data_IF_343743283887
#
_entry.id   IF_343743283887
#
_cell.length_a   1.000
_cell.length_b   1.000
_cell.length_c   1.000
_cell.angle_alpha   90.00
_cell.angle_beta   90.00
_cell.angle_gamma   90.00
#
_symmetry.space_group_name_H-M   'P 1'
#
loop_
_entity.id
_entity.type
_entity.pdbx_description
1 polymer ?
#
# COMPACT_ATOMS: atom_id res chain seq x y z
N UNK A 1 -3.73 9.11 -21.79
CA UNK A 1 -2.91 8.04 -21.42
C UNK A 1 -2.51 8.35 -19.54
N UNK A 2 -1.93 8.94 -19.06
CA UNK A 2 -1.59 9.48 -17.42
C UNK A 2 -2.83 8.86 -16.90
N UNK A 3 -3.67 9.56 -16.69
CA UNK A 3 -4.81 9.45 -15.93
C UNK A 3 -5.68 7.76 -16.29
N UNK A 4 -5.51 7.43 -17.29
CA UNK A 4 -6.10 6.08 -17.70
C UNK A 4 -5.56 4.95 -16.63
N UNK A 5 -3.87 4.98 -17.16
CA UNK A 5 -3.20 4.28 -15.94
C UNK A 5 -3.70 4.07 -14.59
N UNK A 6 -4.20 5.56 -14.21
CA UNK A 6 -4.98 5.51 -12.55
C UNK A 6 -6.32 4.81 -12.32
N UNK A 7 -6.92 5.08 -13.56
CA UNK A 7 -8.43 4.23 -13.54
C UNK A 7 -8.01 2.62 -14.06
N UNK A 8 -7.58 2.03 -14.66
CA UNK A 8 -7.72 1.15 -14.88
C UNK A 8 -6.83 0.32 -13.19
N UNK A 9 -6.10 0.60 -12.76
CA UNK A 9 -5.70 0.23 -11.41
C UNK A 9 -6.59 0.27 -10.22
N UNK A 10 -7.23 1.48 -10.27
CA UNK A 10 -8.95 1.64 -9.41
C UNK A 10 -9.65 0.50 -9.68
N UNK A 11 -9.86 0.52 -10.87
CA UNK A 11 -11.13 -0.59 -11.60
C UNK A 11 -10.20 -2.12 -11.31
N UNK A 12 -9.18 -2.30 -11.28
CA UNK A 12 -8.57 -3.67 -11.38
C UNK A 12 -8.95 -4.29 -10.05
N UNK A 13 -9.77 -4.33 -8.57
CA UNK A 13 -10.13 -5.30 -8.05
C UNK A 13 -11.23 -5.89 -8.37
N UNK A 14 -12.54 -4.98 -9.27
CA UNK A 14 -13.71 -5.33 -9.75
C UNK A 14 -13.59 -6.15 -11.10
N UNK A 15 -12.46 -5.80 -11.77
CA UNK A 15 -11.82 -6.54 -13.16
C UNK A 15 -11.80 -8.18 -12.45
N UNK A 16 -10.92 -8.20 -11.30
CA UNK A 16 -10.47 -9.72 -11.52
C UNK A 16 -11.69 -10.34 -10.99
N UNK A 17 -12.67 -10.00 -10.09
CA UNK A 17 -13.94 -10.12 -9.59
C UNK A 17 -14.78 -10.74 -10.78
N UNK A 18 -14.52 -10.39 -11.71
CA UNK A 18 -15.44 -10.05 -12.87
C UNK A 18 -15.18 -11.34 -13.49
N UNK A 19 -13.73 -11.44 -13.94
CA UNK A 19 -13.00 -12.70 -15.01
C UNK A 19 -13.32 -13.72 -13.70
N UNK A 20 -12.68 -13.69 -12.42
CA UNK A 20 -13.23 -15.44 -12.14
C UNK A 20 -14.34 -15.69 -11.99
N UNK A 21 -15.58 -14.71 -11.91
CA UNK A 21 -17.08 -15.52 -11.71
C UNK A 21 -17.44 -15.99 -13.37
N UNK A 22 -16.33 -15.30 -14.34
CA UNK A 22 -16.89 -15.72 -15.41
C UNK A 22 -16.21 -16.79 -16.03
N UNK A 23 -15.56 -17.17 -15.42
CA UNK A 23 -14.56 -18.80 -15.02
C UNK A 23 -13.09 -18.25 -16.32
N UNK A 24 -12.82 -17.51 -16.81
CA UNK A 24 -11.76 -16.85 -17.56
C UNK A 24 -10.80 -16.17 -16.28
N UNK A 25 -10.10 -16.59 -15.82
CA UNK A 25 -9.23 -15.82 -14.59
C UNK A 25 -8.10 -15.13 -15.31
N UNK A 26 -8.32 -13.83 -15.45
CA UNK A 26 -7.39 -12.63 -16.14
C UNK A 26 -6.41 -12.40 -14.92
N UNK A 27 -5.35 -13.28 -15.00
CA UNK A 27 -4.65 -13.05 -13.16
C UNK A 27 -3.37 -12.46 -13.76
N UNK A 28 -3.17 -11.98 -15.22
CA UNK A 28 -1.84 -11.06 -15.42
C UNK A 28 -1.71 -9.43 -15.90
N UNK A 29 -3.22 -9.21 -15.43
CA UNK A 29 -3.93 -7.44 -15.13
C UNK A 29 -2.83 -6.57 -14.99
N UNK A 30 -2.53 -6.97 -13.90
CA UNK A 30 -1.26 -5.95 -12.89
C UNK A 30 -0.29 -6.26 -13.81
N UNK A 31 0.66 -7.39 -13.99
CA UNK A 31 1.85 -7.60 -15.10
C UNK A 31 1.35 -6.83 -16.50
N UNK A 32 0.65 -6.86 -17.22
CA UNK A 32 0.21 -5.92 -18.18
C UNK A 32 0.87 -4.47 -18.05
N UNK A 33 -0.55 -3.91 -17.12
CA UNK A 33 -0.15 -2.85 -17.19
C UNK A 33 1.18 -2.01 -16.67
N UNK A 34 1.71 -2.82 -15.62
CA UNK A 34 2.91 -2.50 -15.14
C UNK A 34 4.00 -2.78 -16.31
N UNK A 35 3.90 -3.42 -17.51
CA UNK A 35 4.21 -3.97 -18.64
C UNK A 35 4.44 -2.21 -19.35
N UNK A 36 3.38 -2.21 -19.88
CA UNK A 36 3.10 -0.79 -20.57
C UNK A 36 3.56 0.56 -19.76
N UNK A 37 3.57 0.20 -18.53
CA UNK A 37 4.31 1.58 -17.59
C UNK A 37 5.20 1.49 -17.57
N UNK A 38 6.10 0.38 -17.97
CA UNK A 38 7.59 0.27 -18.23
C UNK A 38 8.17 0.49 -19.82
N UNK A 39 7.57 0.34 -20.48
CA UNK A 39 7.84 1.09 -22.02
C UNK A 39 7.24 2.11 -21.85
N UNK A 40 6.47 3.03 -21.12
CA UNK A 40 6.15 4.31 -21.12
C UNK A 40 7.55 4.76 -20.61
N UNK A 41 8.18 4.61 -19.35
CA UNK A 41 9.25 5.53 -18.85
C UNK A 41 10.15 4.71 -19.92
N UNK A 42 10.21 3.84 -20.33
CA UNK A 42 11.84 3.53 -21.36
C UNK A 42 11.71 4.66 -22.39
N UNK A 43 10.43 4.78 -23.26
CA UNK A 43 10.06 6.16 -24.26
C UNK A 43 10.53 6.96 -23.71
N UNK A 44 9.78 7.48 -22.11
CA UNK A 44 10.50 8.81 -21.57
C UNK A 44 11.76 9.25 -21.57
N UNK A 45 12.98 8.19 -21.26
CA UNK A 45 13.91 8.23 -20.94
C UNK A 45 14.78 8.12 -22.00
N UNK A 46 14.29 7.55 -23.30
CA UNK A 46 15.09 7.87 -24.41
C UNK A 46 15.40 8.60 -25.41
N UNK A 47 13.89 9.03 -25.40
CA UNK A 47 12.99 10.82 -25.62
C UNK A 47 14.31 11.65 -25.17
N UNK A 48 14.59 11.68 -23.57
CA UNK A 48 15.44 13.09 -22.78
C UNK A 48 16.17 13.02 -22.95
N UNK A 49 16.73 11.42 -23.07
CA UNK A 49 18.00 11.50 -22.88
C UNK A 49 18.82 11.48 -21.83
N UNK A 50 17.79 11.06 -20.56
CA UNK A 50 18.19 11.69 -18.69
C UNK A 50 17.48 10.75 -18.17
N UNK A 51 18.50 10.33 -17.23
CA UNK A 51 17.82 9.55 -16.11
C UNK A 51 17.74 10.20 -14.41
N UNK A 52 16.72 9.55 -13.91
CA UNK A 52 16.43 10.09 -12.47
C UNK A 52 17.39 9.64 -11.91
N UNK A 53 18.62 10.26 -11.30
CA UNK A 53 19.36 9.55 -10.48
C UNK A 53 18.93 8.29 -9.15
N UNK A 54 17.40 9.05 -8.63
CA UNK A 54 17.24 7.46 -8.63
C UNK A 54 16.76 6.32 -8.90
N UNK A 55 16.47 6.04 -10.28
CA UNK A 55 16.67 5.01 -10.62
C UNK A 55 17.68 3.96 -10.69
N UNK A 56 19.44 4.77 -10.33
CA UNK A 56 20.20 4.25 -10.28
C UNK A 56 20.43 2.94 -8.82
N UNK A 57 19.32 3.69 -7.86
CA UNK A 57 19.49 2.62 -6.38
C UNK A 57 18.54 1.64 -6.89
N UNK A 58 17.55 1.62 -7.94
CA UNK A 58 16.65 0.63 -8.35
C UNK A 58 16.88 -0.45 -9.16
N UNK A 59 18.30 0.20 -10.11
CA UNK A 59 19.09 -0.52 -10.94
C UNK A 59 20.17 -1.80 -9.60
N UNK A 60 20.94 -0.74 -8.76
CA UNK A 60 21.88 -1.20 -7.90
C UNK A 60 20.79 -2.53 -6.86
N UNK A 61 19.14 -2.48 -6.93
CA UNK A 61 18.67 -3.72 -5.72
C UNK A 61 18.20 -4.66 -7.16
N UNK A 62 17.95 -4.17 -7.77
CA UNK A 62 17.68 -5.19 -9.51
C UNK A 62 18.68 -5.67 -9.63
N UNK A 63 19.74 -5.24 -9.94
CA UNK A 63 20.96 -6.11 -10.08
C UNK A 63 21.64 -7.06 -8.82
N UNK A 64 21.79 -7.01 -7.39
CA UNK A 64 21.80 -7.77 -6.14
C UNK A 64 20.48 -8.50 -6.15
N UNK A 65 19.78 -8.37 -6.42
CA UNK A 65 18.41 -9.78 -6.17
C UNK A 65 18.58 -10.40 -7.36
N UNK A 66 19.17 -10.42 -9.02
CA UNK A 66 19.60 -10.75 -10.06
C UNK A 66 20.72 -11.72 -9.59
N UNK A 67 21.87 -11.01 -8.77
CA UNK A 67 23.09 -12.05 -8.23
C UNK A 67 22.33 -12.92 -7.13
N UNK A 68 21.72 -12.79 -6.53
CA UNK A 68 21.21 -13.92 -5.48
C UNK A 68 20.41 -14.85 -6.23
N UNK A 69 19.64 -14.77 -7.23
CA UNK A 69 19.39 -15.62 -8.08
C UNK A 69 19.91 -16.67 -8.49
N UNK A 70 21.05 -16.23 -9.30
CA UNK A 70 22.05 -16.77 -9.98
C UNK A 70 22.89 -17.49 -8.92
N UNK A 71 23.47 -16.84 -7.73
CA UNK A 71 24.25 -17.65 -6.73
C UNK A 71 23.81 -18.89 -5.78
N UNK A 72 21.74 -18.48 -6.09
CA UNK A 72 21.08 -19.65 -5.40
C UNK A 72 20.68 -20.73 -6.23
N UNK A 73 20.81 -20.74 -7.59
CA UNK A 73 20.30 -21.39 -8.57
C UNK A 73 18.58 -21.31 -8.66
N UNK A 74 18.30 -20.54 -8.14
CA UNK A 74 16.60 -20.23 -8.21
C UNK A 74 15.78 -19.58 -9.67
N UNK A 75 16.37 -20.40 -10.95
CA UNK A 75 16.11 -20.16 -12.35
C UNK A 75 14.85 -20.68 -12.94
N UNK A 76 14.00 -20.58 -13.32
CA UNK A 76 13.36 -18.91 -14.10
C UNK A 76 12.87 -18.46 -13.01
N UNK A 77 12.10 -18.90 -12.20
CA UNK A 77 11.45 -18.39 -11.30
C UNK A 77 11.81 -16.90 -10.23
N UNK A 78 12.77 -16.76 -9.69
CA UNK A 78 12.97 -16.17 -9.35
C UNK A 78 13.94 -14.54 -10.12
N UNK A 79 13.69 -14.83 -11.25
CA UNK A 79 13.78 -13.59 -12.14
C UNK A 79 11.98 -12.99 -12.46
N UNK A 80 11.56 -14.31 -12.10
CA UNK A 80 9.76 -13.44 -12.63
C UNK A 80 9.64 -12.87 -11.20
N UNK A 81 10.02 -13.57 -10.27
CA UNK A 81 9.46 -12.60 -8.58
C UNK A 81 10.32 -11.26 -9.00
N UNK A 82 11.69 -11.14 -9.18
CA UNK A 82 12.19 -9.63 -9.84
C UNK A 82 11.35 -8.81 -10.30
N UNK A 83 10.75 -9.12 -11.33
CA UNK A 83 9.85 -8.78 -12.48
C UNK A 83 8.77 -8.13 -11.59
N UNK A 84 8.05 -8.76 -10.79
CA UNK A 84 6.91 -8.25 -9.73
C UNK A 84 7.19 -7.67 -8.65
N UNK A 85 8.36 -7.67 -8.02
CA UNK A 85 8.84 -6.67 -7.28
C UNK A 85 9.55 -5.19 -7.83
N UNK A 86 9.76 -5.41 -9.11
CA UNK A 86 9.91 -4.20 -10.21
C UNK A 86 8.75 -3.30 -10.30
N UNK A 87 7.75 -3.73 -10.27
CA UNK A 87 6.19 -2.99 -11.01
C UNK A 87 6.30 -1.89 -9.27
N UNK A 88 6.65 -1.69 -8.46
CA UNK A 88 6.24 -0.53 -7.74
C UNK A 88 6.95 0.71 -8.56
N UNK A 89 8.27 0.41 -8.54
CA UNK A 89 9.22 1.03 -9.04
C UNK A 89 8.92 1.50 -10.16
N UNK A 90 8.51 1.33 -11.75
CA UNK A 90 7.57 1.45 -12.76
C UNK A 90 6.92 2.26 -12.32
N UNK A 91 6.03 2.10 -11.71
CA UNK A 91 4.92 3.40 -11.52
C UNK A 91 5.39 4.47 -10.84
N UNK A 92 6.50 4.40 -9.79
CA UNK A 92 7.05 5.75 -9.52
C UNK A 92 7.86 6.58 -10.24
N UNK A 93 8.79 5.68 -10.88
CA UNK A 93 9.34 6.73 -11.90
C UNK A 93 9.26 7.13 -13.02
N UNK A 94 8.12 6.40 -14.16
CA UNK A 94 7.57 7.08 -14.77
C UNK A 94 6.61 8.42 -14.49
N UNK A 95 6.15 8.08 -13.14
CA UNK A 95 5.41 9.70 -12.82
C UNK A 95 6.70 10.62 -12.15
N UNK A 96 7.58 10.03 -11.49
CA UNK A 96 8.68 10.88 -11.34
C UNK A 96 9.06 11.77 -12.00
N UNK A 97 9.44 11.08 -13.28
CA UNK A 97 10.13 11.53 -14.52
C UNK A 97 9.19 12.69 -15.72
N UNK A 98 7.68 13.13 -14.89
CA UNK A 98 7.09 13.92 -15.73
C UNK A 98 7.59 15.75 -15.34
N UNK A 99 7.13 16.85 -16.07
CA UNK A 99 7.38 17.78 -15.95
C UNK A 99 6.60 18.52 -14.72
N UNK A 100 6.77 19.03 -14.05
CA UNK A 100 6.17 19.82 -12.73
C UNK A 100 4.75 20.47 -12.73
N UNK A 101 4.58 20.82 -14.37
CA UNK A 101 2.95 21.42 -14.90
C UNK A 101 1.93 20.00 -15.00
N UNK A 102 3.25 19.00 -15.50
CA UNK A 102 2.69 17.68 -15.64
C UNK A 102 2.11 17.32 -14.48
N UNK A 103 3.19 17.00 -13.69
CA UNK A 103 2.92 16.15 -12.01
C UNK A 103 1.55 16.93 -11.63
N UNK A 104 1.53 18.44 -11.76
CA UNK A 104 0.57 19.32 -11.26
C UNK A 104 -0.92 18.49 -11.97
N UNK A 105 -1.47 19.07 -13.33
CA UNK A 105 -2.39 18.31 -13.54
C UNK A 105 -2.49 17.00 -13.65
N UNK A 106 -1.78 15.84 -13.74
CA UNK A 106 -2.25 14.82 -13.43
C UNK A 106 -2.65 14.86 -11.83
N UNK A 107 -2.13 14.95 -10.99
CA UNK A 107 -2.47 14.88 -9.28
C UNK A 107 -4.29 15.79 -9.30
N UNK A 108 -4.73 16.83 -10.10
CA UNK A 108 -5.57 17.34 -10.23
C UNK A 108 -6.62 16.19 -10.82
N UNK A 109 -5.98 15.38 -11.89
CA UNK A 109 -7.29 15.01 -12.95
C UNK A 109 -7.52 13.63 -12.01
N UNK A 110 -6.48 12.74 -11.24
CA UNK A 110 -6.86 11.73 -9.83
C UNK A 110 -7.46 12.35 -8.80
N UNK A 111 -7.95 13.43 -8.35
CA UNK A 111 -8.95 13.71 -7.17
C UNK A 111 -9.66 13.98 -7.90
N UNK A 112 -10.12 14.44 -8.68
CA UNK A 112 -11.78 14.28 -9.64
C UNK A 112 -12.00 12.86 -10.39
N UNK A 113 -11.10 12.37 -10.85
CA UNK A 113 -11.58 10.37 -10.94
C UNK A 113 -11.69 10.16 -9.31
N UNK A 114 -10.80 10.57 -8.47
CA UNK A 114 -11.81 10.03 -7.36
C UNK A 114 -12.57 10.08 -6.90
N UNK A 115 -13.15 11.81 -6.95
CA UNK A 115 -14.38 12.47 -6.30
C UNK A 115 -15.37 11.34 -7.03
N UNK A 116 -15.41 11.14 -8.19
CA UNK A 116 -15.98 9.74 -9.56
C UNK A 116 -16.19 9.14 -8.60
N UNK A 117 -15.02 7.78 -8.32
CA UNK A 117 -14.85 6.54 -7.91
C UNK A 117 -15.79 6.66 -6.33
N UNK A 118 -15.92 7.55 -5.55
CA UNK A 118 -16.20 7.61 -4.46
C UNK A 118 -17.80 7.61 -4.69
N UNK A 119 -18.66 8.75 -5.55
CA UNK A 119 -19.69 8.77 -5.85
C UNK A 119 -20.21 7.25 -5.95
N UNK A 120 -19.39 6.87 -6.81
CA UNK A 120 -19.93 5.08 -7.75
C UNK A 120 -19.82 4.31 -6.53
N UNK A 121 -18.78 4.54 -5.24
CA UNK A 121 -18.61 3.64 -3.90
C UNK A 121 -19.66 3.90 -3.07
N UNK A 122 -20.42 4.99 -3.19
CA UNK A 122 -21.30 5.40 -2.48
C UNK A 122 -22.58 4.59 -2.69
N UNK A 123 -23.34 4.55 -4.35
CA UNK A 123 -23.87 3.47 -5.13
C UNK A 123 -23.92 2.12 -4.54
N UNK A 124 -22.67 1.78 -4.68
CA UNK A 124 -22.68 0.23 -3.95
C UNK A 124 -23.15 0.49 -2.69
N UNK A 125 -22.16 0.83 -1.80
CA UNK A 125 -22.55 0.95 -0.37
C UNK A 125 -23.81 1.04 0.19
N UNK A 126 -24.54 2.04 -0.65
CA UNK A 126 -26.19 1.84 -0.30
C UNK A 126 -26.78 0.74 -0.74
N UNK A 127 -26.50 -0.08 -1.63
CA UNK A 127 -26.64 -1.60 -2.47
C UNK A 127 -26.74 -2.31 -1.46
N UNK A 128 -25.26 -2.36 -1.20
CA UNK A 128 -24.18 -3.07 -0.09
C UNK A 128 -25.13 -3.35 1.23
N UNK A 129 -25.86 -2.19 1.73
CA UNK A 129 -26.38 -1.66 2.92
C UNK A 129 -28.17 -2.66 3.06
N UNK A 130 -28.59 -2.66 1.72
CA UNK A 130 -30.22 -3.19 1.71
C UNK A 130 -30.06 -4.45 0.84
N UNK A 131 -29.33 -5.04 0.35
CA UNK A 131 -28.99 -6.23 -0.35
C UNK A 131 -27.92 -7.16 -0.17
N UNK A 132 -27.32 -7.30 1.44
CA UNK A 132 -26.27 -7.46 2.16
C UNK A 132 -25.84 -8.66 1.66
N UNK A 133 -26.64 -9.97 1.84
CA UNK A 133 -26.54 -11.10 1.03
C UNK A 133 -26.31 -11.77 -0.16
N UNK A 134 -27.16 -11.00 -0.84
CA UNK A 134 -26.88 -11.09 -2.47
C UNK A 134 -25.68 -10.28 -3.12
N UNK A 135 -25.28 -8.94 -2.54
CA UNK A 135 -24.10 -8.35 -2.49
C UNK A 135 -22.73 -9.08 -1.97
N UNK A 136 -22.83 -10.25 -0.86
CA UNK A 136 -21.70 -10.49 -0.40
C UNK A 136 -21.26 -11.95 -1.32
N UNK A 137 -22.59 -12.56 -2.09
CA UNK A 137 -22.69 -13.93 -2.47
C UNK A 137 -21.81 -13.23 -4.11
N UNK A 138 -22.37 -12.21 -4.87
CA UNK A 138 -22.11 -11.42 -5.76
C UNK A 138 -20.58 -11.52 -5.85
N UNK A 139 -20.26 -11.01 -4.65
CA UNK A 139 -18.71 -10.64 -4.76
C UNK A 139 -17.93 -12.03 -4.05
N UNK A 140 -18.24 -13.11 -3.86
CA UNK A 140 -18.11 -14.17 -3.21
C UNK A 140 -17.22 -13.84 -2.06
N UNK A 141 -17.77 -13.00 -0.85
CA UNK A 141 -17.08 -12.55 0.05
C UNK A 141 -17.14 -13.38 1.19
N UNK A 142 -16.06 -14.13 1.81
CA UNK A 142 -16.14 -15.18 3.04
C UNK A 142 -17.02 -13.97 4.13
N UNK A 143 -18.25 -14.18 4.76
CA UNK A 143 -18.54 -13.51 5.64
C UNK A 143 -17.99 -13.75 7.16
N UNK A 144 -17.33 -12.42 7.61
CA UNK A 144 -16.10 -12.92 8.70
C UNK A 144 -17.29 -11.92 9.98
N UNK A 145 -17.17 -12.55 11.46
CA UNK A 145 -18.44 -11.97 11.91
C UNK A 145 -17.81 -11.29 12.69
N UNK A 146 -17.42 -9.99 11.66
CA UNK A 146 -16.98 -8.41 12.10
C UNK A 146 -17.95 -7.42 12.15
N UNK A 147 -17.83 -6.46 12.84
CA UNK A 147 -18.24 -5.15 12.62
C UNK A 147 -20.01 -5.25 13.55
N UNK A 148 -20.97 -4.53 13.09
CA UNK A 148 -22.23 -4.39 13.63
C UNK A 148 -23.23 -5.38 13.32
N UNK A 149 -23.10 -6.51 14.09
CA UNK A 149 -24.21 -8.02 13.78
C UNK A 149 -23.53 -8.44 12.76
N UNK A 150 -22.44 -8.30 12.76
CA UNK A 150 -21.65 -8.96 11.46
C UNK A 150 -21.54 -8.48 10.47
N UNK A 151 -21.76 -7.24 10.10
CA UNK A 151 -21.87 -6.12 8.98
C UNK A 151 -20.80 -5.36 9.45
N UNK A 152 -19.89 -5.51 7.59
CA UNK A 152 -18.62 -4.62 7.43
C UNK A 152 -19.08 -4.30 6.33
N UNK A 153 -18.74 -2.85 6.18
CA UNK A 153 -18.44 -2.04 4.37
C UNK A 153 -17.38 -2.80 3.73
N UNK A 154 -17.69 -3.04 2.65
CA UNK A 154 -16.74 -3.65 1.39
C UNK A 154 -16.88 -2.95 0.38
N UNK A 155 -18.11 -2.17 0.05
CA UNK A 155 -18.48 -2.00 -1.44
C UNK A 155 -17.60 -2.46 -2.52
N UNK A 156 -17.48 -1.67 -3.79
CA UNK A 156 -16.59 -2.43 -5.04
C UNK A 156 -15.48 -3.40 -4.89
N UNK A 157 -14.84 -3.05 -3.64
CA UNK A 157 -13.27 -3.68 -3.43
C UNK A 157 -13.43 -5.25 -2.95
N UNK A 158 -14.59 -5.73 -2.92
CA UNK A 158 -14.53 -6.85 -2.14
C UNK A 158 -13.72 -7.80 -0.86
N UNK A 159 -13.19 -6.62 -0.27
CA UNK A 159 -12.80 -6.51 1.51
C UNK A 159 -12.76 -5.68 1.72
N UNK A 160 -12.74 -5.19 3.37
CA UNK A 160 -12.82 -4.15 4.33
C UNK A 160 -11.41 -3.47 4.11
N UNK A 161 -10.27 -4.61 3.92
CA UNK A 161 -9.08 -3.95 4.46
C UNK A 161 -8.97 -3.03 2.91
N UNK A 162 -9.03 -3.67 1.57
CA UNK A 162 -8.74 -2.96 0.19
C UNK A 162 -9.92 -1.48 0.25
N UNK A 163 -10.85 -2.06 1.12
CA UNK A 163 -11.48 -0.33 1.13
C UNK A 163 -11.22 0.78 1.97
N UNK A 164 -10.72 0.57 3.00
CA UNK A 164 -9.73 1.04 3.87
C UNK A 164 -8.50 1.46 3.34
N UNK A 165 -7.71 0.83 2.69
CA UNK A 165 -6.28 1.00 2.14
C UNK A 165 -6.89 2.52 0.65
N UNK A 166 -7.89 2.20 0.18
CA UNK A 166 -8.49 3.51 -1.13
C UNK A 166 -9.02 4.65 0.07
N UNK A 167 -9.56 4.29 1.06
CA UNK A 167 -10.34 5.54 1.42
C UNK A 167 -9.17 6.33 2.18
N UNK A 168 -8.21 6.18 2.64
CA UNK A 168 -6.72 6.21 3.26
C UNK A 168 -6.17 7.16 2.33
N UNK A 169 -5.74 6.49 0.65
CA UNK A 169 -5.31 7.00 -0.29
C UNK A 169 -6.05 8.24 -0.58
N UNK A 170 -7.65 8.22 -0.84
CA UNK A 170 -8.52 9.58 -0.94
C UNK A 170 -8.34 10.48 -0.22
N UNK A 171 -8.48 10.22 1.01
CA UNK A 171 -8.08 10.82 2.17
C UNK A 171 -6.55 12.14 1.92
N UNK A 172 -5.61 11.02 1.73
CA UNK A 172 -4.26 12.11 1.65
C UNK A 172 -4.51 12.76 0.12
N UNK A 173 -4.65 12.20 -0.26
CA UNK A 173 -4.94 13.25 -1.84
C UNK A 173 -5.82 14.65 -2.21
N UNK A 174 -7.00 14.15 -1.09
CA UNK A 174 -8.18 15.22 -0.77
C UNK A 174 -6.76 16.61 0.13
N UNK A 175 -6.58 16.06 0.87
CA UNK A 175 -6.11 17.11 1.92
C UNK A 175 -4.25 17.59 1.15
N UNK A 176 -3.96 16.71 0.05
CA UNK A 176 -2.90 17.41 -0.94
C UNK A 176 -3.72 18.44 -1.78
N UNK A 177 -4.84 18.20 -2.37
CA UNK A 177 -5.37 18.98 -2.68
C UNK A 177 -5.92 20.17 -2.59
N UNK A 178 -6.50 20.05 -1.54
CA UNK A 178 -6.95 21.60 -0.67
C UNK A 178 -5.46 22.22 -0.16
N UNK A 179 -5.05 21.52 0.95
CA UNK A 179 -3.97 22.17 1.84
C UNK A 179 -2.29 22.19 0.94
N UNK A 180 -1.92 21.19 0.01
CA UNK A 180 -1.19 20.97 -0.69
C UNK A 180 -1.12 22.32 -1.79
N UNK A 181 -2.31 21.98 -2.81
CA UNK A 181 -2.01 22.88 -4.04
C UNK A 181 -3.17 23.93 -3.99
N UNK A 182 -3.58 24.32 -2.62
CA UNK A 182 -4.32 25.61 -2.27
C UNK A 182 -5.99 25.70 -2.92
N UNK A 183 -6.24 24.46 -3.55
CA UNK A 183 -8.02 25.26 -4.29
C UNK A 183 -8.93 25.26 -3.05
N UNK A 184 -9.52 26.01 -2.99
CA UNK A 184 -10.84 26.40 -2.48
C UNK A 184 -11.73 25.10 -1.44
N UNK A 185 -12.26 25.02 -0.70
CA UNK A 185 -13.07 23.97 -0.22
C UNK A 185 -14.15 24.42 -0.20
N UNK A 186 -15.16 23.80 -1.31
CA UNK A 186 -16.71 23.73 -1.79
C UNK A 186 -17.23 22.99 -0.31
N UNK A 187 -18.78 23.54 -0.12
CA UNK A 187 -19.68 22.35 0.08
C UNK A 187 -19.52 20.97 0.14
N UNK A 188 -19.67 21.07 -1.08
CA UNK A 188 -19.09 19.37 -1.97
C UNK A 188 -18.13 18.58 -1.76
N UNK A 189 -17.01 19.24 -1.32
CA UNK A 189 -15.81 18.37 -0.81
C UNK A 189 -15.64 17.87 0.55
N UNK A 190 -16.44 18.85 2.03
CA UNK A 190 -16.46 19.00 2.92
C UNK A 190 -18.00 17.52 3.13
N UNK A 191 -18.66 17.52 2.23
CA UNK A 191 -19.39 16.12 1.92
C UNK A 191 -18.57 14.86 1.98
N UNK A 192 -17.94 14.88 0.36
CA UNK A 192 -17.47 13.88 0.51
C UNK A 192 -16.04 13.23 1.69
N UNK A 193 -15.42 14.52 2.04
CA UNK A 193 -14.57 14.21 3.32
C UNK A 193 -15.12 13.09 3.95
N UNK A 194 -16.14 13.57 4.66
CA UNK A 194 -17.19 13.02 5.66
C UNK A 194 -17.98 11.86 5.14
N UNK A 195 -18.28 11.16 4.09
CA UNK A 195 -17.76 10.40 3.62
C UNK A 195 -17.26 9.41 3.50
N UNK A 196 -16.08 9.69 3.08
CA UNK A 196 -14.87 8.92 2.91
C UNK A 196 -14.80 8.28 4.41
N UNK A 197 -14.47 9.38 5.24
CA UNK A 197 -14.49 8.88 7.14
C UNK A 197 -15.21 7.51 7.49
N UNK A 198 -16.37 7.97 6.76
CA UNK A 198 -17.67 6.88 6.97
C UNK A 198 -17.38 6.02 6.61
N UNK A 199 -16.95 5.38 5.43
CA UNK A 199 -16.38 4.54 4.77
C UNK A 199 -15.39 3.77 5.55
N UNK A 200 -14.19 4.65 5.29
CA UNK A 200 -13.34 4.09 6.24
C UNK A 200 -13.04 3.27 7.59
N UNK A 201 -13.93 3.91 8.48
CA UNK A 201 -14.62 3.35 9.95
C UNK A 201 -15.52 2.15 9.59
N UNK A 202 -16.39 2.47 8.57
CA UNK A 202 -17.53 1.58 8.19
C UNK A 202 -16.69 0.17 7.47
N UNK A 203 -15.46 -0.12 7.27
CA UNK A 203 -14.80 -0.90 6.68
C UNK A 203 -13.84 -2.06 7.98
N UNK A 204 -13.87 -1.92 9.02
CA UNK A 204 -13.53 -2.38 10.20
C UNK A 204 -12.07 -2.58 9.96
N UNK A 205 -11.69 -2.08 9.45
CA UNK A 205 -9.80 -1.75 8.98
C UNK A 205 -8.94 -1.24 10.07
N UNK A 206 -8.76 -1.74 11.44
CA UNK A 206 -8.18 -1.37 12.31
C UNK A 206 -6.34 -0.74 12.08
N UNK A 207 -5.83 -0.79 11.45
CA UNK A 207 -4.34 -0.38 10.73
C UNK A 207 -4.76 0.59 10.40
N UNK A 208 -5.53 0.34 9.00
CA UNK A 208 -5.99 1.82 8.22
C UNK A 208 -6.82 3.15 9.02
N UNK A 209 -7.18 2.41 9.81
CA UNK A 209 -8.15 3.70 10.54
C UNK A 209 -7.38 4.33 11.72
N UNK A 210 -6.57 3.53 12.04
CA UNK A 210 -5.90 3.91 13.25
C UNK A 210 -4.58 5.16 12.24
N UNK A 211 -3.99 4.95 11.33
CA UNK A 211 -2.87 5.43 10.85
C UNK A 211 -3.43 7.03 10.29
N UNK A 212 -4.98 6.65 9.49
CA UNK A 212 -5.36 8.00 9.02
C UNK A 212 -5.92 8.91 10.47
N UNK A 213 -5.92 8.23 11.61
CA UNK A 213 -6.34 8.91 12.57
C UNK A 213 -5.25 9.99 13.46
N UNK A 214 -3.65 9.24 13.19
CA UNK A 214 -2.58 9.81 13.39
C UNK A 214 -2.11 10.73 12.26
N UNK A 215 -3.01 10.57 11.46
CA UNK A 215 -2.51 11.38 10.22
C UNK A 215 -3.29 12.94 10.25
N UNK A 216 -4.46 12.79 10.75
CA UNK A 216 -5.37 14.27 11.17
C UNK A 216 -4.78 14.90 12.02
N UNK A 217 -4.11 13.66 13.69
CA UNK A 217 -3.76 14.20 14.70
C UNK A 217 -2.64 15.48 14.70
N UNK A 218 -1.43 14.85 13.69
CA UNK A 218 -0.21 15.37 13.37
C UNK A 218 -0.56 15.99 12.08
N UNK A 219 -1.31 16.48 11.28
CA UNK A 219 -1.78 17.27 9.80
C UNK A 219 -1.56 18.43 10.44
N UNK A 220 -0.24 19.31 9.74
CA UNK A 220 -0.13 21.07 9.80
C UNK A 220 -0.86 21.71 9.63
N UNK A 221 -2.59 21.65 10.13
CA UNK A 221 -3.71 22.83 10.12
C UNK A 221 -3.03 23.95 10.77
N UNK A 222 -3.31 25.04 10.14
CA UNK A 222 -3.22 26.70 10.48
C UNK A 222 -3.93 27.00 11.87
N UNK A 223 -3.22 26.99 12.71
CA UNK A 223 -4.31 27.87 13.99
C UNK A 223 -3.70 29.13 13.94
N UNK A 224 -4.95 30.00 14.79
CA UNK A 224 -4.74 31.39 14.85
C UNK A 224 -3.74 31.41 16.40
N UNK A 225 -3.80 30.57 17.19
CA UNK A 225 -2.76 30.77 18.36
C UNK A 225 -2.41 29.18 19.17
N UNK A 226 -1.29 29.20 19.53
CA UNK A 226 -0.33 27.95 19.89
C UNK A 226 -1.54 27.23 20.71
N UNK A 227 -1.86 28.10 21.65
CA UNK A 227 -2.43 27.58 22.79
C UNK A 227 -4.24 26.90 22.10
N UNK A 228 -4.65 27.17 21.40
CA UNK A 228 -6.02 26.80 20.43
C UNK A 228 -5.70 25.60 19.91
N UNK A 229 -3.81 25.72 19.83
CA UNK A 229 -3.73 24.60 18.76
C UNK A 229 -3.68 23.20 19.71
N UNK A 230 -2.97 23.36 20.51
CA UNK A 230 -2.80 21.90 21.25
C UNK A 230 -4.06 21.93 22.13
N UNK A 231 -4.82 22.90 22.74
CA UNK A 231 -6.31 22.20 22.95
C UNK A 231 -7.02 21.34 21.98
N UNK A 232 -7.06 21.77 20.84
CA UNK A 232 -7.53 21.32 19.81
C UNK A 232 -7.11 19.49 19.47
N UNK A 233 -5.88 19.57 19.27
CA UNK A 233 -5.01 17.98 19.63
C UNK A 233 -5.26 17.64 20.30
N UNK A 234 -5.40 18.09 21.80
CA UNK A 234 -5.33 16.87 22.68
C UNK A 234 -6.71 16.52 22.88
N UNK A 235 -8.06 17.27 22.64
CA UNK A 235 -9.08 16.98 22.56
C UNK A 235 -9.46 15.72 21.10
N UNK A 236 -8.89 16.14 20.53
CA UNK A 236 -9.03 15.38 19.11
C UNK A 236 -7.80 13.83 19.46
N UNK A 237 -7.08 13.82 20.34
CA UNK A 237 -6.17 12.90 20.69
C UNK A 237 -7.28 12.15 21.40
N UNK A 238 -7.73 13.09 22.85
CA UNK A 238 -9.05 12.01 23.53
C UNK A 238 -9.81 11.31 23.18
N UNK A 239 -10.70 12.06 22.08
CA UNK A 239 -11.78 11.52 21.03
C UNK A 239 -11.42 10.71 20.10
N UNK A 240 -10.17 10.63 19.41
CA UNK A 240 -9.68 9.39 18.95
C UNK A 240 -8.75 7.89 19.54
N UNK A 241 -8.64 8.54 20.98
CA UNK A 241 -7.92 7.10 21.54
C UNK A 241 -9.37 6.50 22.37
N UNK A 242 -10.02 7.18 23.46
CA UNK A 242 -11.16 7.01 23.73
C UNK A 242 -12.14 6.35 22.35
N UNK A 243 -12.40 6.86 21.28
CA UNK A 243 -13.33 6.08 20.25
C UNK A 243 -12.67 5.13 19.36
N UNK A 244 -11.41 4.99 19.47
CA UNK A 244 -10.30 3.69 19.22
C UNK A 244 -11.04 2.74 20.33
N UNK A 245 -10.11 3.08 21.29
CA UNK A 245 -10.13 2.18 22.27
C UNK A 245 -11.91 1.46 22.53
N UNK A 246 -12.83 2.56 22.48
CA UNK A 246 -14.14 1.35 22.66
C UNK A 246 -14.51 0.60 21.59
N UNK A 247 -13.98 1.32 20.03
CA UNK A 247 -13.96 0.36 19.17
C UNK A 247 -13.55 -1.17 18.88
N UNK A 248 -12.42 -0.92 19.24
CA UNK A 248 -11.56 -2.13 19.57
C UNK A 248 -12.25 -3.45 20.66
N UNK A 249 -12.48 -2.24 21.65
CA UNK A 249 -13.29 -3.42 22.92
C UNK A 249 -14.40 -3.67 22.36
N UNK A 250 -15.33 -3.06 21.42
CA UNK A 250 -16.84 -3.49 21.41
C UNK A 250 -16.53 -4.43 20.12
N UNK A 251 -15.87 -4.24 19.04
CA UNK A 251 -16.01 -4.67 18.20
C UNK A 251 -14.90 -5.91 17.56
N UNK A 252 -13.58 -5.91 18.59
CA UNK A 252 -12.46 -6.88 18.09
C UNK A 252 -12.13 -7.47 19.49
N UNK A 253 -12.78 -7.81 20.80
CA UNK A 253 -12.82 -8.30 21.92
C UNK A 253 -12.23 -9.51 21.54
N UNK A 254 -12.39 -10.77 20.58
CA UNK A 254 -12.31 -12.30 20.44
C UNK A 254 -10.93 -12.47 19.63
N UNK A 255 -11.44 -11.25 18.34
CA UNK A 255 -9.58 -11.23 17.51
C UNK A 255 -8.84 -10.31 18.05
N UNK A 256 -8.86 -9.65 19.57
CA UNK A 256 -7.86 -9.93 20.24
C UNK A 256 -7.50 -10.72 21.41
N UNK A 257 -7.92 -11.22 21.60
CA UNK A 257 -7.96 -12.27 22.61
C UNK A 257 -6.78 -13.50 21.89
N UNK A 258 -7.13 -13.70 20.26
CA UNK A 258 -5.98 -14.49 19.64
C UNK A 258 -4.99 -14.12 18.79
N UNK A 259 -5.16 -12.76 18.72
CA UNK A 259 -3.20 -11.97 18.71
C UNK A 259 -2.68 -11.80 19.62
N UNK A 260 -3.26 -11.75 20.83
CA UNK A 260 -2.14 -12.06 21.71
C UNK A 260 -1.65 -13.49 22.14
N UNK A 261 -2.24 -14.53 21.80
CA UNK A 261 -1.57 -15.66 21.91
C UNK A 261 -0.15 -16.21 21.17
N UNK A 262 0.31 -16.91 21.30
CA UNK A 262 1.55 -17.28 20.96
C UNK A 262 1.10 -18.31 19.88
N UNK A 263 -0.06 -19.00 19.56
CA UNK A 263 -0.93 -19.62 18.44
C UNK A 263 -0.44 -18.53 17.33
N UNK A 264 -0.96 -17.18 17.36
CA UNK A 264 -1.11 -16.20 16.37
C UNK A 264 0.71 -16.41 15.14
N UNK A 265 -0.77 -16.50 14.10
CA UNK A 265 0.35 -17.05 12.81
C UNK A 265 1.02 -16.34 12.30
N UNK A 266 1.25 -14.86 12.48
CA UNK A 266 2.46 -13.82 11.93
C UNK A 266 3.29 -13.78 13.02
N UNK A 267 3.04 -14.22 14.25
CA UNK A 267 4.52 -14.03 15.01
C UNK A 267 5.36 -15.16 15.02
N UNK A 268 4.53 -16.24 14.51
CA UNK A 268 5.00 -17.43 13.84
C UNK A 268 5.91 -17.47 12.41
N UNK A 269 5.22 -16.89 11.72
CA UNK A 269 5.94 -16.27 10.20
C UNK A 269 7.19 -15.22 10.74
N UNK A 270 6.73 -14.27 11.69
CA UNK A 270 8.37 -13.29 12.22
C UNK A 270 8.99 -14.52 12.72
N UNK A 271 8.98 -15.13 13.40
CA UNK A 271 10.48 -16.16 13.53
C UNK A 271 10.52 -17.10 13.15
N UNK A 272 10.35 -17.49 12.32
CA UNK A 272 10.54 -18.76 11.28
C UNK A 272 11.54 -17.30 10.38
N UNK A 273 10.48 -16.45 9.90
CA UNK A 273 11.83 -15.56 9.07
C UNK A 273 12.99 -14.97 9.38
N UNK A 274 13.22 -14.98 10.73
CA UNK A 274 14.17 -14.86 11.65
C UNK A 274 15.40 -15.95 11.70
N UNK A 275 14.62 -17.17 11.85
CA UNK A 275 15.68 -18.38 11.87
C UNK A 275 15.77 -18.18 10.44
N UNK A 276 15.02 -18.44 9.81
CA UNK A 276 15.69 -18.80 8.13
C UNK A 276 17.03 -17.74 7.57
N UNK A 277 16.55 -16.84 8.27
CA UNK A 277 17.43 -15.38 7.75
C UNK A 277 18.76 -15.25 8.38
N UNK A 278 18.73 -15.93 9.56
CA UNK A 278 20.12 -16.26 10.18
C UNK A 278 20.58 -16.90 9.59
N UNK A 279 20.76 -18.10 9.01
CA UNK A 279 20.94 -19.30 8.16
C UNK A 279 21.59 -18.95 7.11
N UNK A 280 20.58 -17.89 6.45
CA UNK A 280 20.54 -17.76 5.15
C UNK A 280 21.58 -15.66 5.12
N UNK A 281 21.76 -15.53 5.96
CA UNK A 281 22.69 -14.25 5.89
C UNK A 281 24.31 -14.84 5.37
N UNK A 282 24.87 -13.52 4.48
CA UNK A 282 24.12 -11.82 4.23
C UNK A 282 23.24 -12.01 3.37
N UNK A 283 23.48 -12.85 2.31
CA UNK A 283 22.41 -12.78 0.95
C UNK A 283 20.83 -13.08 1.13
N UNK A 284 20.64 -13.86 2.30
CA UNK A 284 19.23 -14.19 2.14
C UNK A 284 18.75 -15.38 1.49
N UNK A 285 17.61 -15.87 1.77
CA UNK A 285 17.35 -17.25 0.99
C UNK A 285 17.56 -17.62 -0.56
N UNK A 286 17.45 -15.72 -1.17
CA UNK A 286 17.09 -15.70 -2.51
C UNK A 286 15.52 -15.13 -2.51
N UNK A 287 15.67 -14.56 -4.10
CA UNK A 287 14.52 -13.64 -4.35
C UNK A 287 13.10 -15.17 -4.69
N UNK A 288 11.82 -15.26 -4.37
CA UNK A 288 11.50 -16.07 -5.28
C UNK A 288 10.90 -17.06 -3.73
N UNK A 289 11.81 -17.46 -3.16
CA UNK A 289 11.86 -18.48 -2.44
C UNK A 289 11.07 -18.83 -1.08
N UNK A 290 10.07 -17.95 -0.53
CA UNK A 290 10.08 -17.38 1.12
C UNK A 290 8.90 -16.09 0.84
N UNK A 291 7.66 -16.32 1.02
CA UNK A 291 6.71 -15.44 1.26
C UNK A 291 6.50 -14.86 0.16
N UNK A 292 6.86 -15.16 -1.36
CA UNK A 292 6.60 -14.33 -2.37
C UNK A 292 5.03 -15.90 -3.14
N UNK A 293 4.96 -15.43 -4.27
CA UNK A 293 3.76 -16.50 -5.12
C UNK A 293 4.78 -16.92 -5.73
N UNK A 294 6.04 -16.37 -6.07
CA UNK A 294 6.04 -17.74 -6.88
C UNK A 294 7.30 -18.73 -5.63
N UNK A 295 7.39 -18.48 -4.77
CA UNK A 295 7.83 -19.40 -3.11
C UNK A 295 7.09 -20.62 -3.34
N UNK A 296 5.83 -20.83 -3.90
CA UNK A 296 4.73 -21.93 -3.65
C UNK A 296 5.24 -23.11 -4.13
N UNK A 297 6.33 -22.81 -5.63
CA UNK A 297 6.86 -23.46 -6.43
C UNK A 297 8.13 -23.63 -6.58
N UNK A 298 8.47 -23.09 -5.07
CA UNK A 298 9.81 -23.67 -4.14
C UNK A 298 10.09 -24.17 -2.91
N UNK A 299 9.83 -25.12 -2.79
CA UNK A 299 8.92 -25.96 -1.51
C UNK A 299 10.16 -26.06 -0.70
N UNK A 300 11.71 -26.14 -1.02
CA UNK A 300 12.70 -26.70 -0.19
C UNK A 300 12.98 -26.14 1.36
N UNK A 301 12.73 -24.65 0.76
CA UNK A 301 12.87 -24.02 2.19
C UNK A 301 11.13 -23.78 3.37
N UNK A 302 10.47 -24.54 2.81
CA UNK A 302 9.10 -24.86 3.53
C UNK A 302 9.29 -26.28 4.18
N UNK A 303 9.78 -26.93 3.55
CA UNK A 303 10.11 -28.25 3.81
C UNK A 303 11.46 -28.22 5.34
N UNK A 304 12.39 -27.50 4.43
CA UNK A 304 13.70 -27.41 5.74
C UNK A 304 13.26 -27.00 6.99
N UNK A 305 12.36 -25.82 6.73
CA UNK A 305 11.75 -25.43 8.22
C UNK A 305 10.52 -25.49 8.98
N UNK A 306 9.94 -26.90 8.10
CA UNK A 306 9.18 -27.17 8.77
C UNK A 306 7.21 -25.92 8.27
N UNK A 307 7.45 -25.22 7.30
CA UNK A 307 6.30 -24.44 7.04
C UNK A 307 5.43 -24.99 6.50
N UNK A 308 4.00 -25.47 7.76
CA UNK A 308 3.11 -26.04 7.41
C UNK A 308 1.97 -25.47 6.67
N UNK A 309 1.03 -25.90 6.27
CA UNK A 309 -0.14 -25.55 5.62
C UNK A 309 -0.94 -23.96 6.31
N UNK A 310 -1.15 -24.06 7.50
CA UNK A 310 -1.58 -23.07 8.70
C UNK A 310 -0.88 -21.75 8.48
N UNK A 311 0.62 -21.50 7.23
CA UNK A 311 1.06 -20.39 7.10
C UNK A 311 1.00 -20.48 5.81
N UNK A 312 1.06 -21.17 4.56
CA UNK A 312 1.05 -21.36 3.24
C UNK A 312 -0.33 -21.09 2.80
N UNK A 313 -1.27 -21.42 3.33
CA UNK A 313 -2.66 -21.70 2.58
C UNK A 313 -2.77 -22.97 2.69
N UNK A 314 -3.98 -23.43 2.57
CA UNK A 314 -4.85 -25.05 2.47
C UNK A 314 -5.13 -25.09 1.56
N UNK A 315 -4.57 -25.96 0.36
CA UNK A 315 -4.17 -26.34 -1.26
C UNK A 315 -5.62 -26.73 -1.67
N UNK A 316 -5.87 -27.80 -0.33
CA UNK A 316 -7.44 -28.66 -0.53
C UNK A 316 -8.73 -28.02 -0.21
N UNK A 317 -8.59 -26.49 0.25
CA UNK A 317 -9.62 -25.40 0.69
C UNK A 317 -9.59 -24.50 -0.37
N UNK A 318 -8.90 -24.57 -1.92
CA UNK A 318 -8.81 -23.81 -2.72
C UNK A 318 -8.12 -22.63 -2.23
N UNK A 319 -7.22 -22.80 -0.70
CA UNK A 319 -6.74 -21.08 -1.04
C UNK A 319 -5.55 -21.24 -0.79
N UNK A 320 -5.16 -20.40 -2.17
CA UNK A 320 -3.42 -20.39 -2.24
C UNK A 320 -2.77 -19.12 -2.25
N UNK A 321 -3.57 -18.20 -1.35
CA UNK A 321 -3.10 -17.29 -0.46
C UNK A 321 -2.97 -17.49 0.96
N UNK A 322 -2.28 -18.36 1.29
CA UNK A 322 -2.24 -18.27 3.31
C UNK A 322 -1.17 -17.10 3.95
N UNK A 323 -1.85 -16.96 5.36
CA UNK A 323 -1.21 -15.50 5.78
C UNK A 323 0.22 -15.29 5.80
N UNK A 324 1.18 -15.59 5.08
CA UNK A 324 2.72 -15.52 4.86
C UNK A 324 2.61 -14.68 3.95
N UNK A 325 1.92 -14.55 3.36
CA UNK A 325 1.85 -13.44 2.01
C UNK A 325 1.76 -11.76 2.59
N UNK A 326 0.83 -12.12 3.85
CA UNK A 326 0.49 -10.91 4.70
C UNK A 326 1.77 -10.57 6.03
N UNK A 327 2.69 -10.85 5.86
CA UNK A 327 3.77 -10.92 6.44
C UNK A 327 5.26 -10.32 5.71
N UNK A 328 4.79 -9.29 4.83
CA UNK A 328 5.34 -9.09 3.76
C UNK A 328 6.72 -8.85 3.65
N UNK A 329 6.59 -7.94 5.26
CA UNK A 329 8.15 -6.86 5.02
C UNK A 329 8.96 -8.19 6.33
N UNK A 330 8.96 -9.32 6.66
CA UNK A 330 9.63 -10.33 7.47
C UNK A 330 10.07 -11.16 5.95
N UNK A 331 9.11 -11.82 5.53
CA UNK A 331 9.70 -12.59 4.17
C UNK A 331 10.39 -11.96 3.03
N UNK A 332 10.15 -10.61 2.68
CA UNK A 332 10.67 -9.84 1.88
C UNK A 332 12.02 -9.73 2.68
N UNK A 333 12.58 -9.24 3.30
CA UNK A 333 13.87 -8.97 4.40
C UNK A 333 14.24 -10.59 4.53
N UNK A 334 13.87 -11.70 4.42
CA UNK A 334 14.48 -13.25 4.39
C UNK A 334 14.66 -13.28 2.98
N UNK A 335 13.89 -13.35 2.21
CA UNK A 335 14.61 -13.06 0.74
C UNK A 335 15.57 -12.49 0.61
N UNK A 336 15.76 -11.34 1.01
CA UNK A 336 16.64 -10.25 0.41
C UNK A 336 18.29 -10.21 1.19
N UNK A 337 18.02 -10.69 2.12
CA UNK A 337 18.97 -10.52 2.88
C UNK A 337 19.74 -8.90 3.43
N UNK A 338 21.48 -8.91 3.55
CA UNK A 338 21.09 -7.45 3.37
C UNK A 338 20.77 -6.21 2.66
N UNK A 339 20.49 -7.23 1.22
CA UNK A 339 20.06 -5.83 -0.05
C UNK A 339 18.47 -5.47 1.03
N UNK A 340 18.03 -6.22 1.58
CA UNK A 340 16.96 -4.71 2.17
C UNK A 340 17.39 -3.48 2.61
N UNK A 341 18.65 -3.17 3.52
CA UNK A 341 18.94 -2.20 3.44
C UNK A 341 18.92 -0.72 2.26
N UNK A 342 19.53 -1.81 0.93
CA UNK A 342 18.75 -0.79 -0.30
C UNK A 342 17.29 -0.42 -0.34
N UNK A 343 16.45 -0.94 -0.20
CA UNK A 343 15.30 -0.68 -0.19
C UNK A 343 14.96 0.58 0.72
N UNK A 344 15.12 0.31 2.12
CA UNK A 344 15.41 0.99 3.41
C UNK A 344 15.90 2.29 3.20
N UNK A 345 17.20 2.03 2.41
CA UNK A 345 17.61 3.74 1.55
C UNK A 345 16.98 4.15 0.77
N UNK A 346 16.40 3.65 -0.03
CA UNK A 346 15.57 3.93 -1.30
C UNK A 346 14.26 4.81 -0.29
N UNK A 347 13.92 4.43 0.40
CA UNK A 347 12.68 5.00 1.32
C UNK A 347 12.90 6.49 1.92
N UNK A 348 14.55 5.89 2.70
CA UNK A 348 15.07 7.19 3.73
C UNK A 348 15.23 8.09 2.17
N UNK A 349 15.84 7.90 1.03
CA UNK A 349 15.99 9.35 0.15
C UNK A 349 14.38 9.97 0.29
N UNK A 350 13.17 9.16 -0.66
CA UNK A 350 12.00 9.54 -0.53
C UNK A 350 11.98 10.86 0.56
N UNK A 351 11.64 10.09 1.75
CA UNK A 351 11.38 10.90 2.89
C UNK A 351 12.02 12.91 3.59
N UNK A 352 13.56 12.47 2.46
CA UNK A 352 14.39 13.05 2.90
C UNK A 352 13.83 14.33 1.16
N UNK A 353 13.45 13.55 0.24
CA UNK A 353 12.71 14.64 -0.56
C UNK A 353 12.16 15.53 -0.85
N UNK A 354 12.63 16.77 -1.53
CA UNK A 354 11.67 17.70 -1.33
C UNK A 354 10.57 17.62 -2.48
N UNK A 355 9.14 18.44 -1.65
CA UNK A 355 7.94 18.04 -2.35
C UNK A 355 8.10 19.08 -3.45
N UNK A 356 7.24 18.74 -4.45
CA UNK A 356 6.74 19.81 -5.79
C UNK A 356 6.20 21.28 -4.86
N UNK A 357 6.60 22.59 -4.94
CA UNK A 357 6.27 23.59 -4.75
C UNK A 357 6.15 23.48 -3.65
N UNK A 358 6.93 23.44 -2.67
CA UNK A 358 6.95 22.84 -1.14
C UNK A 358 6.77 23.99 -0.36
N UNK A 359 5.35 23.23 0.42
CA UNK A 359 4.73 23.94 2.05
C UNK A 359 4.59 22.56 2.74
N UNK A 360 3.69 23.21 4.21
CA UNK A 360 4.06 21.84 5.71
C UNK A 360 3.10 20.91 5.08
N UNK A 361 2.16 21.22 3.85
CA UNK A 361 0.67 20.28 3.95
C UNK A 361 1.31 19.01 2.99
N UNK A 362 2.23 19.33 2.22
CA UNK A 362 2.50 18.51 1.02
C UNK A 362 3.67 17.47 1.76
N UNK A 363 4.64 18.48 1.97
CA UNK A 363 6.28 17.80 2.75
C UNK A 363 5.22 16.86 4.05
N UNK A 364 4.59 17.01 4.47
CA UNK A 364 3.47 15.81 5.45
C UNK A 364 3.20 14.84 5.09
N UNK A 365 2.21 15.18 4.22
CA UNK A 365 1.84 14.21 3.37
C UNK A 365 2.57 13.29 2.71
N UNK A 366 3.41 13.55 2.21
CA UNK A 366 4.48 12.72 1.22
C UNK A 366 5.10 11.93 2.35
N UNK A 367 5.49 12.41 3.54
CA UNK A 367 6.36 11.91 4.26
C UNK A 367 5.83 11.09 4.90
N UNK A 368 4.04 11.31 5.72
CA UNK A 368 3.07 10.04 6.50
C UNK A 368 2.75 8.85 4.96
N UNK A 369 2.78 9.44 3.44
CA UNK A 369 2.66 8.32 3.01
C UNK A 369 3.56 7.12 3.01
N UNK A 370 4.96 7.50 2.98
CA UNK A 370 5.91 6.45 3.24
C UNK A 370 5.86 5.61 4.29
N UNK A 371 5.65 6.90 5.02
CA UNK A 371 5.13 5.52 6.54
C UNK A 371 4.74 4.98 6.98
N UNK A 372 3.35 5.62 5.78
CA UNK A 372 1.62 4.88 6.01
C UNK A 372 2.41 2.83 4.58
N UNK A 373 2.95 3.40 4.19
CA UNK A 373 3.22 2.39 3.20
C UNK A 373 4.65 0.87 3.68
N UNK A 374 5.32 1.61 4.40
CA UNK A 374 6.06 0.76 5.21
C UNK A 374 5.41 -0.16 6.22
N UNK A 375 4.64 1.03 7.19
CA UNK A 375 4.03 0.39 8.11
C UNK A 375 2.87 -0.53 7.90
N UNK A 376 2.11 -0.60 6.44
CA UNK A 376 1.46 -1.56 6.37
C UNK A 376 2.04 -2.74 5.55
N UNK A 377 3.02 -2.34 4.88
CA UNK A 377 4.42 -3.62 4.49
C UNK A 377 4.24 -4.74 5.52
N UNK A 378 4.06 -4.69 7.06
CA UNK A 378 4.65 -5.47 8.08
C UNK A 378 3.28 -6.14 7.95
N UNK A 379 2.14 -6.15 7.13
CA UNK A 379 0.90 -6.79 7.44
C UNK A 379 0.18 -6.82 5.97
N UNK A 380 0.61 -6.52 4.96
CA UNK A 380 0.01 -6.60 3.68
C UNK A 380 1.38 -6.72 3.23
N UNK A 381 1.00 -7.29 1.56
CA UNK A 381 2.04 -6.64 0.53
C UNK A 381 1.74 -5.78 -0.53
N UNK A 382 2.08 -4.99 0.47
CA UNK A 382 1.41 -3.36 -0.21
C UNK A 382 2.26 -3.12 -1.35
N UNK A 383 3.85 -3.23 -1.48
CA UNK A 383 4.61 -3.09 -2.82
C UNK A 383 3.83 -3.82 -4.42
N UNK A 384 3.33 -5.13 -4.21
CA UNK A 384 2.56 -5.83 -5.20
C UNK A 384 1.35 -5.97 -5.46
N UNK A 385 0.76 -4.70 -4.56
CA UNK A 385 -0.75 -4.53 -4.77
C UNK A 385 -1.24 -3.31 -5.61
N UNK A 386 -2.25 -3.13 -5.45
CA UNK A 386 -2.71 -2.20 -6.98
C UNK A 386 -2.79 -0.95 -5.76
N UNK A 387 -3.08 -1.01 -4.52
CA UNK A 387 -2.82 0.41 -3.75
C UNK A 387 -1.34 0.57 -3.48
N UNK A 388 -0.28 -0.06 -3.33
CA UNK A 388 0.78 -0.03 -3.73
C UNK A 388 1.09 0.85 -4.80
N UNK A 389 0.93 0.38 -5.77
CA UNK A 389 0.84 1.06 -7.16
C UNK A 389 0.26 2.55 -7.12
N UNK A 390 -1.07 3.21 -6.41
CA UNK A 390 -1.68 4.34 -6.53
C UNK A 390 -0.46 5.08 -6.11
N UNK A 391 -0.01 4.36 -4.08
CA UNK A 391 1.05 5.40 -3.46
C UNK A 391 2.40 5.80 -4.30
N UNK A 392 2.64 4.62 -5.37
CA UNK A 392 3.88 5.06 -6.25
C UNK A 392 3.66 6.07 -7.30
N UNK A 393 2.03 6.10 -7.85
CA UNK A 393 2.53 7.20 -8.61
C UNK A 393 2.05 8.73 -7.60
N UNK A 394 1.38 8.49 -6.62
CA UNK A 394 1.49 10.08 -5.67
C UNK A 394 2.67 10.29 -5.05
N UNK A 395 3.33 9.56 -4.67
CA UNK A 395 4.54 10.06 -4.57
C UNK A 395 5.59 10.26 -6.18
N UNK A 396 5.67 9.71 -6.86
CA UNK A 396 6.26 10.10 -8.03
C UNK A 396 5.49 11.76 -8.86
N UNK A 397 4.50 11.96 -8.38
CA UNK A 397 3.95 13.49 -8.47
C UNK A 397 3.94 14.51 -7.90
N UNK A 398 4.00 14.43 -6.20
CA UNK A 398 4.60 14.24 -5.13
C UNK A 398 5.86 15.35 -4.98
N UNK A 399 6.86 14.56 -5.72
CA UNK A 399 8.34 14.55 -5.48
C UNK A 399 8.67 15.71 -6.71
N UNK A 400 9.67 16.86 -6.01
CA UNK A 400 10.19 17.21 -7.28
C UNK A 400 11.70 16.95 -7.49
N UNK A 401 12.74 16.71 -6.94
CA UNK A 401 14.16 16.25 -7.03
C UNK A 401 14.43 15.62 -5.45
N UNK A 402 15.20 14.38 -6.05
CA UNK A 402 15.81 13.41 -5.00
C UNK A 402 17.45 13.23 -4.92
N UNK A 403 17.88 14.04 -4.46
CA UNK A 403 19.62 13.83 -4.42
C UNK A 403 20.13 12.72 -3.47
N UNK A 404 21.12 11.84 -4.18
CA UNK A 404 21.49 10.37 -4.41
C UNK A 404 22.44 10.93 -3.26
N UNK A 405 23.26 11.91 -3.32
CA UNK A 405 24.64 12.25 -2.58
C UNK A 405 24.48 13.23 -1.30
N UNK A 406 23.32 14.11 -1.17
CA UNK A 406 22.68 15.17 -0.69
C UNK A 406 22.03 14.44 0.39
N UNK A 407 21.97 14.79 2.04
CA UNK A 407 21.21 14.52 2.90
C UNK A 407 20.36 16.01 2.86
N UNK A 408 19.25 15.89 3.37
CA UNK A 408 18.76 17.14 4.39
C UNK A 408 19.50 17.15 6.20
N UNK A 409 20.06 17.75 6.47
CA UNK A 409 20.53 18.65 7.76
C UNK A 409 19.24 18.81 8.48
N UNK A 410 19.15 18.23 9.46
CA UNK A 410 18.12 18.11 10.67
C UNK A 410 18.49 18.74 11.52
N UNK A 411 19.77 19.25 12.04
CA UNK A 411 20.17 20.07 12.76
C UNK A 411 20.98 21.32 12.04
N UNK A 412 19.99 22.42 12.87
CA UNK A 412 21.21 23.55 12.93
C UNK A 412 21.73 23.49 13.88
N UNK A 413 23.53 22.92 13.41
CA UNK A 413 24.53 23.82 14.04
C UNK A 413 24.19 24.71 15.09
#
# INVERSE_FOLDING_TARGET
MKSLIFILLVLQPLVNKLTLKSGVPFDVYNELISLAVFLLYALQVLQKKKIASIALLFLILVAYMTLNVVAKNIYPLGFLQIAIYSQWFFYFLYYHSLSEDAKIRTMVDIKYILDKVLIFMVFFGVFELFFYAEYRAFLDVKSFNRGLGGFYMVSIFGSGASLANFMSFYLMVWFYFHYGLGYSIARKDKIFLVIAFMFLVLSFSRKEVLFMFLFLMFFPFSYRSTLRKWFRKIILFAGVVTGLLIYYLVFFSEANQVAFGDKYIRWRIAGKSGEILMDNLPWGTGVGTFGSRVSLMVTDIYKKYDIGPEMLGYRSLGQLRGPIYDAFFFTFTTEMGIGILLFLFFFFKLFNARALNENKAKTYIKNFLILYVLGLSVFQPVLISSFGYLCAIFLGLSIHRIPLLKFRTYAKI
#
